data_IF_307885609859
#
_entry.id   IF_307885609859
#
_cell.length_a   1.000
_cell.length_b   1.000
_cell.length_c   1.000
_cell.angle_alpha   90.00
_cell.angle_beta   90.00
_cell.angle_gamma   90.00
#
_symmetry.space_group_name_H-M   'P 1'
#
loop_
_entity.id
_entity.type
_entity.pdbx_description
1 polymer ?
#
# COMPACT_ATOMS: atom_id res chain seq x y z
N UNK A 1 -3.95 19.42 24.87
CA UNK A 1 -3.19 18.63 26.09
C UNK A 1 -1.80 18.38 26.10
N UNK A 2 -1.07 18.63 26.63
CA UNK A 2 0.61 18.23 26.38
C UNK A 2 0.60 16.88 26.42
N UNK A 3 1.24 16.35 25.12
CA UNK A 3 1.40 14.96 24.66
C UNK A 3 2.45 14.79 25.83
N UNK A 4 3.03 13.39 25.43
CA UNK A 4 3.95 12.86 26.28
C UNK A 4 4.76 12.49 24.65
N UNK A 5 6.05 12.63 25.30
CA UNK A 5 6.98 11.55 24.26
C UNK A 5 6.86 10.42 24.26
N UNK A 6 6.95 10.11 22.61
CA UNK A 6 6.68 8.71 22.25
C UNK A 6 7.93 8.25 21.04
N UNK A 7 8.06 7.26 21.46
CA UNK A 7 9.15 6.62 20.13
C UNK A 7 8.36 5.58 19.08
N UNK A 8 8.32 5.81 18.04
CA UNK A 8 7.71 5.12 17.05
C UNK A 8 8.37 4.63 15.88
N UNK A 9 8.22 3.72 15.46
CA UNK A 9 8.16 3.29 14.02
C UNK A 9 7.94 2.49 13.09
N UNK A 10 7.83 2.46 11.77
CA UNK A 10 6.84 2.12 10.62
C UNK A 10 7.66 1.13 9.92
N UNK A 11 7.18 0.24 9.36
CA UNK A 11 8.17 -0.67 8.06
C UNK A 11 6.79 -0.44 6.94
N UNK A 12 7.83 -1.03 5.96
CA UNK A 12 7.39 -0.95 4.97
C UNK A 12 6.43 -1.99 4.37
N UNK A 13 6.25 -2.59 3.50
CA UNK A 13 4.99 -3.49 2.59
C UNK A 13 5.52 -4.99 4.06
N UNK A 14 4.81 -5.91 4.60
CA UNK A 14 4.86 -7.16 5.32
C UNK A 14 4.53 -7.75 4.41
N UNK A 15 5.10 -8.55 3.14
CA UNK A 15 4.72 -9.88 2.71
C UNK A 15 5.12 -11.03 3.27
N UNK A 16 4.99 -11.12 4.59
CA UNK A 16 5.47 -12.22 4.93
C UNK A 16 4.78 -13.28 4.80
N UNK A 17 5.28 -14.58 4.64
CA UNK A 17 4.63 -15.80 4.85
C UNK A 17 5.40 -17.35 5.00
N UNK A 18 6.27 -17.00 6.13
CA UNK A 18 7.27 -18.06 6.20
C UNK A 18 7.64 -17.23 7.98
N UNK A 19 7.64 -18.61 8.67
CA UNK A 19 8.05 -17.73 10.28
C UNK A 19 9.51 -17.13 10.33
N UNK A 20 9.85 -16.13 11.30
CA UNK A 20 10.88 -16.40 10.98
C UNK A 20 11.44 -15.91 12.73
N UNK A 21 10.79 -16.25 13.66
CA UNK A 21 11.37 -16.01 15.17
C UNK A 21 12.64 -17.19 14.98
N UNK A 22 12.16 -18.35 14.25
CA UNK A 22 13.25 -19.39 14.15
C UNK A 22 14.84 -19.22 14.34
N UNK A 23 14.89 -17.76 13.42
CA UNK A 23 16.42 -17.15 13.44
C UNK A 23 17.20 -16.59 13.93
N UNK A 24 18.60 -16.12 14.30
CA UNK A 24 19.59 -16.42 15.10
C UNK A 24 20.99 -15.33 14.53
N UNK A 25 20.59 -14.97 13.37
CA UNK A 25 21.74 -14.28 12.91
C UNK A 25 22.05 -13.12 13.59
N UNK A 26 22.77 -11.95 13.82
CA UNK A 26 23.21 -10.91 14.51
C UNK A 26 22.56 -9.73 14.45
N UNK A 27 22.67 -9.41 13.00
CA UNK A 27 22.24 -8.68 12.48
C UNK A 27 20.47 -8.50 12.25
N UNK A 28 19.84 -9.81 12.25
CA UNK A 28 18.51 -9.70 12.25
C UNK A 28 17.92 -9.72 13.67
N UNK A 29 18.48 -9.98 14.83
CA UNK A 29 17.97 -9.93 16.02
C UNK A 29 18.41 -8.92 16.37
N UNK A 30 19.84 -8.09 15.95
CA UNK A 30 19.51 -6.22 16.63
C UNK A 30 18.31 -5.96 15.85
N UNK A 31 18.19 -5.99 14.55
CA UNK A 31 16.91 -5.27 14.14
C UNK A 31 15.46 -5.71 14.77
N UNK A 32 15.48 -6.70 15.04
CA UNK A 32 14.02 -7.20 15.42
C UNK A 32 14.52 -6.70 17.24
N UNK A 33 15.65 -5.92 17.88
CA UNK A 33 15.31 -5.37 18.81
C UNK A 33 15.20 -3.88 19.17
N UNK A 34 15.95 -3.25 18.30
CA UNK A 34 15.16 -2.23 17.50
C UNK A 34 13.54 -2.25 17.29
N UNK A 35 13.00 -2.49 16.65
CA UNK A 35 11.55 -2.87 16.82
C UNK A 35 10.88 -2.87 17.91
N UNK A 36 11.75 -3.90 18.91
CA UNK A 36 10.97 -4.16 20.41
C UNK A 36 11.10 -2.59 21.02
N UNK A 37 12.24 -1.93 20.80
CA UNK A 37 12.45 -1.15 21.65
C UNK A 37 11.26 0.27 21.40
N UNK A 38 10.44 -0.04 20.34
CA UNK A 38 9.62 1.33 20.28
C UNK A 38 8.30 1.30 21.26
N UNK A 39 7.97 2.37 21.47
CA UNK A 39 6.19 2.53 22.27
C UNK A 39 5.27 1.71 21.29
N UNK A 40 5.67 2.42 19.75
CA UNK A 40 4.85 1.93 18.63
C UNK A 40 5.04 1.43 17.48
N UNK A 41 4.82 0.08 17.01
CA UNK A 41 5.77 -0.35 16.09
C UNK A 41 4.21 -0.37 14.80
N UNK A 42 4.86 0.51 13.75
CA UNK A 42 3.33 -0.12 12.71
C UNK A 42 3.53 -1.33 11.20
N UNK A 43 3.15 -2.41 11.28
CA UNK A 43 3.32 -3.08 9.81
C UNK A 43 2.25 -2.52 8.55
N UNK A 44 2.91 -2.51 7.41
CA UNK A 44 2.22 -3.19 6.49
C UNK A 44 1.45 -4.13 6.02
N UNK A 45 0.33 -4.73 6.62
CA UNK A 45 -0.05 -6.00 6.35
C UNK A 45 -0.52 -6.13 5.27
N UNK A 46 0.52 -6.67 4.10
CA UNK A 46 0.06 -7.17 2.89
C UNK A 46 -0.10 -8.89 2.45
N UNK A 47 -0.60 -9.45 3.61
CA UNK A 47 -1.12 -11.00 2.92
C UNK A 47 -2.53 -10.53 3.97
N UNK A 48 -3.12 -11.88 3.83
CA UNK A 48 -4.09 -12.54 4.07
C UNK A 48 -3.47 -13.37 5.12
N UNK A 49 -4.14 -13.42 6.18
CA UNK A 49 -4.08 -14.06 7.73
C UNK A 49 -5.24 -15.40 7.64
N UNK A 50 -5.04 -16.42 7.43
CA UNK A 50 -5.94 -17.54 6.59
C UNK A 50 -5.45 -19.05 6.43
N UNK A 51 -6.09 -20.18 6.66
CA UNK A 51 -5.92 -21.59 6.40
C UNK A 51 -6.68 -21.86 5.38
N UNK A 52 -6.93 -21.00 4.18
CA UNK A 52 -7.96 -21.43 2.78
C UNK A 52 -9.34 -21.32 2.93
N UNK A 53 -9.69 -20.87 4.11
CA UNK A 53 -10.99 -20.27 4.41
C UNK A 53 -11.34 -19.11 2.89
N UNK A 54 -12.80 -19.06 2.77
CA UNK A 54 -13.24 -18.93 1.25
C UNK A 54 -12.85 -19.40 0.33
N UNK A 55 -12.98 -18.19 -0.57
CA UNK A 55 -12.21 -18.71 -2.14
C UNK A 55 -11.79 -17.64 -3.05
N UNK A 56 -10.63 -18.35 -3.58
CA UNK A 56 -9.94 -17.23 -4.31
C UNK A 56 -10.67 -16.53 -4.94
N UNK A 57 -10.27 -15.40 -5.22
CA UNK A 57 -11.00 -13.95 -5.88
C UNK A 57 -10.83 -14.41 -7.26
N UNK A 58 -11.70 -13.64 -8.22
CA UNK A 58 -11.62 -14.26 -9.44
C UNK A 58 -10.20 -12.98 -10.44
N UNK A 59 -9.70 -12.18 -9.45
CA UNK A 59 -8.68 -11.31 -9.87
C UNK A 59 -7.98 -10.92 -8.89
N UNK A 60 -6.51 -11.04 -9.24
CA UNK A 60 -5.76 -10.75 -8.40
C UNK A 60 -4.88 -9.96 -8.95
N UNK A 61 -4.08 -8.65 -8.16
CA UNK A 61 -3.02 -7.90 -8.75
C UNK A 61 -1.50 -8.53 -9.30
N UNK A 62 -1.85 -9.86 -8.10
CA UNK A 62 -0.16 -10.17 -8.75
C UNK A 62 0.06 -11.63 -8.15
N UNK A 63 0.19 -12.23 -6.99
CA UNK A 63 0.04 -13.28 -6.17
C UNK A 63 -0.93 -13.33 -5.47
N UNK A 64 -1.80 -14.53 -5.45
CA UNK A 64 -2.87 -14.78 -4.76
C UNK A 64 -2.35 -14.69 -2.85
N UNK A 65 -1.66 -13.29 -2.65
CA UNK A 65 -0.93 -13.23 -1.09
C UNK A 65 -2.12 -14.10 0.13
N UNK A 66 -1.58 -14.95 1.31
CA UNK A 66 -2.06 -15.85 1.88
C UNK A 66 -1.04 -15.91 2.96
N UNK A 67 -1.21 -16.10 4.06
CA UNK A 67 -0.25 -16.45 5.13
C UNK A 67 -0.69 -17.06 5.89
N UNK A 68 -0.59 -18.46 6.53
CA UNK A 68 -1.00 -18.56 8.36
C UNK A 68 -1.04 -18.03 9.52
N UNK A 69 -1.98 -18.20 9.78
CA UNK A 69 -2.52 -17.24 10.89
C UNK A 69 -1.79 -17.01 11.89
N UNK A 70 -0.49 -17.79 11.87
CA UNK A 70 0.59 -17.84 13.11
C UNK A 70 1.58 -16.65 12.79
N UNK A 71 1.53 -16.45 11.75
CA UNK A 71 2.30 -14.59 11.15
C UNK A 71 2.06 -13.82 11.65
N UNK A 72 0.98 -13.84 12.53
CA UNK A 72 0.02 -12.81 13.11
C UNK A 72 1.27 -13.14 14.63
N UNK A 73 1.51 -13.89 15.16
CA UNK A 73 2.15 -14.02 16.29
C UNK A 73 3.61 -13.88 16.07
N UNK A 74 4.54 -13.81 15.01
CA UNK A 74 5.55 -13.57 14.51
C UNK A 74 5.57 -12.04 14.53
N UNK A 75 4.90 -11.24 13.85
CA UNK A 75 4.64 -10.07 13.88
C UNK A 75 4.77 -9.78 15.09
N UNK A 76 3.71 -10.12 16.24
CA UNK A 76 3.81 -9.10 17.34
C UNK A 76 5.06 -9.67 18.29
N UNK A 77 5.55 -11.12 18.17
CA UNK A 77 7.06 -11.08 19.10
C UNK A 77 7.90 -10.14 18.20
N UNK A 78 8.06 -9.67 17.05
CA UNK A 78 9.25 -8.82 16.54
C UNK A 78 8.98 -6.91 16.74
N UNK A 79 7.85 -7.12 18.04
CA UNK A 79 7.63 -5.72 18.53
C UNK A 79 6.46 -4.76 17.96
N UNK A 80 5.28 -5.63 16.35
CA UNK A 80 4.81 -4.98 16.09
C UNK A 80 3.64 -4.84 16.92
N UNK A 81 2.51 -3.65 17.04
CA UNK A 81 1.51 -3.40 17.70
C UNK A 81 0.36 -2.69 17.33
N UNK A 82 0.95 -2.18 15.79
CA UNK A 82 -0.40 -1.70 15.42
C UNK A 82 0.03 -1.97 13.87
N UNK A 83 -0.95 -2.05 13.02
CA UNK A 83 -1.37 -3.07 11.62
C UNK A 83 -2.26 -2.18 10.69
N UNK A 84 -1.60 -1.74 9.74
CA UNK A 84 -2.62 -1.21 8.17
C UNK A 84 -2.68 -2.18 7.47
N UNK A 85 -4.58 -2.35 6.86
CA UNK A 85 -4.74 -4.03 6.65
C UNK A 85 -5.90 -3.62 5.17
N UNK A 86 -5.42 -2.07 4.24
CA UNK A 86 -5.86 -1.46 3.57
C UNK A 86 -4.75 -1.94 2.27
N UNK A 87 -4.59 -2.95 1.51
CA UNK A 87 -4.04 -3.12 0.94
C UNK A 87 -4.51 -3.49 -0.72
N UNK A 88 -4.07 -3.61 -1.90
CA UNK A 88 -4.62 -4.13 -3.03
C UNK A 88 -4.65 -5.63 -2.68
N UNK A 89 -3.64 -6.48 -1.65
CA UNK A 89 -3.64 -8.11 -1.91
C UNK A 89 -5.12 -8.71 -0.64
N UNK A 90 -5.30 -7.02 0.08
CA UNK A 90 -6.80 -8.09 1.06
C UNK A 90 -7.63 -8.58 0.74
N UNK A 91 -7.88 -8.88 -0.97
CA UNK A 91 -9.57 -9.45 -1.25
C UNK A 91 -8.52 -10.38 -2.14
N UNK A 92 -7.72 -11.18 -2.38
CA UNK A 92 -7.22 -12.18 -2.84
C UNK A 92 -7.56 -13.64 -2.54
N UNK A 93 -8.38 -13.62 -1.81
CA UNK A 93 -9.36 -14.40 -1.54
C UNK A 93 -10.82 -14.21 -0.81
N UNK A 94 -11.01 -13.42 -1.68
CA UNK A 94 -12.06 -12.66 -1.83
C UNK A 94 -12.90 -12.23 -0.15
N UNK A 95 -14.50 -12.10 0.55
CA UNK A 95 -14.25 -11.78 1.83
C UNK A 95 -14.24 -12.66 2.73
N UNK A 96 -14.65 -14.07 2.15
CA UNK A 96 -13.91 -15.39 3.03
C UNK A 96 -12.63 -15.04 3.30
N UNK A 97 -11.73 -14.73 2.79
CA UNK A 97 -10.14 -14.37 3.35
C UNK A 97 -10.11 -13.24 4.05
N UNK A 98 -10.40 -12.04 3.93
CA UNK A 98 -10.95 -10.89 4.72
C UNK A 98 -11.28 -11.52 6.23
N UNK A 99 -12.61 -11.88 5.92
CA UNK A 99 -13.24 -12.69 7.46
C UNK A 99 -12.05 -13.24 8.19
N UNK A 100 -11.45 -14.14 7.83
CA UNK A 100 -10.49 -14.86 8.55
C UNK A 100 -9.33 -13.97 9.16
N UNK A 101 -9.01 -13.33 8.19
CA UNK A 101 -7.74 -12.02 8.79
C UNK A 101 -8.27 -11.69 9.62
N UNK A 102 -9.30 -10.75 9.42
CA UNK A 102 -10.53 -9.74 10.91
C UNK A 102 -10.43 -10.70 12.40
N UNK A 103 -10.91 -12.04 12.17
CA UNK A 103 -10.96 -12.71 12.94
C UNK A 103 -9.16 -13.44 14.02
N UNK A 104 -8.42 -13.79 13.19
CA UNK A 104 -7.11 -13.85 13.65
C UNK A 104 -6.57 -12.61 13.71
N UNK A 105 -6.76 -11.49 13.49
CA UNK A 105 -6.15 -10.27 14.06
C UNK A 105 -7.25 -9.92 15.22
N UNK A 106 -8.14 -10.12 15.54
CA UNK A 106 -9.12 -9.87 16.86
C UNK A 106 -8.91 -10.75 17.66
N UNK A 107 -8.51 -12.23 17.70
CA UNK A 107 -8.42 -13.44 18.39
C UNK A 107 -7.20 -13.08 19.55
N UNK A 108 -6.31 -12.38 18.85
CA UNK A 108 -5.19 -11.88 19.18
C UNK A 108 -5.11 -10.25 19.77
N UNK A 109 -6.13 -9.52 20.05
CA UNK A 109 -6.65 -8.49 20.15
C UNK A 109 -5.15 -7.46 19.59
N UNK A 110 -5.56 -7.85 18.33
CA UNK A 110 -4.27 -6.79 17.65
C UNK A 110 -4.78 -5.71 17.20
N UNK A 111 -3.91 -4.70 17.30
CA UNK A 111 -5.20 -3.37 16.99
C UNK A 111 -5.04 -3.10 15.63
N UNK A 112 -5.75 -2.86 14.49
CA UNK A 112 -5.94 -2.95 12.56
C UNK A 112 -6.54 -2.44 12.58
N UNK A 113 -6.36 -1.30 11.31
CA UNK A 113 -6.96 -0.29 10.63
C UNK A 113 -7.55 -0.66 9.15
N UNK A 114 -7.87 -0.02 8.27
CA UNK A 114 -8.64 0.03 6.85
C UNK A 114 -8.96 -1.51 6.56
N UNK A 115 -9.28 -2.59 7.34
CA UNK A 115 -10.13 -4.09 6.91
C UNK A 115 -11.74 -3.24 7.57
N UNK A 116 -12.77 -3.83 7.18
CA UNK A 116 -13.85 -3.98 7.75
C UNK A 116 -14.70 -4.48 7.78
N UNK A 117 -16.10 -5.12 7.95
CA UNK A 117 -17.36 -5.84 7.83
C UNK A 117 -18.45 -4.51 7.21
N UNK A 118 -17.67 -3.32 6.83
CA UNK A 118 -18.62 -2.57 6.00
C UNK A 118 -17.46 -1.38 6.46
N UNK A 119 -17.95 -0.25 5.34
CA UNK A 119 -17.34 0.92 4.86
C UNK A 119 -16.84 1.67 6.10
N UNK A 120 -18.21 1.80 7.16
CA UNK A 120 -17.72 2.68 8.76
C UNK A 120 -17.12 2.21 9.40
N UNK A 121 -16.50 0.49 9.51
CA UNK A 121 -15.99 -0.07 10.64
C UNK A 121 -14.54 0.27 9.61
N UNK A 122 -13.99 -0.08 8.04
CA UNK A 122 -12.79 -0.31 7.23
C UNK A 122 -12.28 1.42 7.47
N UNK A 123 -12.90 2.15 7.35
CA UNK A 123 -12.89 3.64 7.87
C UNK A 123 -12.12 3.86 9.14
N UNK A 124 -12.78 3.32 10.14
CA UNK A 124 -12.78 4.14 11.58
C UNK A 124 -11.23 3.44 11.86
N UNK A 125 -10.49 4.35 12.53
CA UNK A 125 -9.22 4.47 13.65
C UNK A 125 -9.30 3.09 14.58
N UNK A 126 -8.51 2.49 14.18
CA UNK A 126 -8.02 2.02 15.74
C UNK A 126 -6.87 2.34 16.78
N UNK A 127 -7.27 1.88 17.63
CA UNK A 127 -6.53 2.34 19.01
C UNK A 127 -5.79 1.83 19.53
N UNK A 128 -4.57 2.23 19.97
CA UNK A 128 -3.17 1.94 21.21
C UNK A 128 -3.44 2.22 21.82
N UNK A 129 -3.27 1.88 23.09
CA UNK A 129 -3.14 2.19 24.61
C UNK A 129 -1.29 2.22 25.28
N UNK A 130 -0.76 2.97 25.35
CA UNK A 130 0.47 2.85 25.60
C UNK A 130 0.56 3.80 26.81
N UNK A 131 1.90 3.52 27.90
CA UNK A 131 2.18 4.24 28.92
C UNK A 131 2.66 5.53 28.64
N UNK A 132 2.70 5.87 27.36
CA UNK A 132 2.95 7.50 26.92
C UNK A 132 1.95 8.12 26.51
N UNK A 133 0.69 7.35 25.66
CA UNK A 133 -0.94 8.41 25.65
C UNK A 133 -0.96 7.11 24.83
N UNK A 134 -2.14 7.65 23.96
CA UNK A 134 -3.46 6.83 23.28
C UNK A 134 -2.87 7.35 21.55
N UNK A 135 -2.66 5.97 20.74
CA UNK A 135 -2.26 6.27 19.67
C UNK A 135 -3.17 5.75 18.71
N UNK A 136 -3.78 6.68 17.63
CA UNK A 136 -4.34 5.94 16.76
C UNK A 136 -4.01 5.60 14.78
N UNK A 137 -4.43 5.00 14.69
CA UNK A 137 -4.20 4.73 13.21
C UNK A 137 -5.37 4.28 12.32
N UNK A 138 -5.23 5.18 11.16
CA UNK A 138 -6.34 4.86 10.22
C UNK A 138 -5.37 4.35 8.73
N UNK A 139 -5.81 3.84 7.79
CA UNK A 139 -5.58 3.49 6.89
C UNK A 139 -6.41 3.32 5.69
N UNK A 140 -5.71 3.63 4.24
CA UNK A 140 -6.57 3.42 3.12
C UNK A 140 -5.75 3.46 2.06
N UNK A 141 -6.28 3.02 0.75
CA UNK A 141 -5.54 2.39 -0.20
C UNK A 141 -6.35 3.17 -1.75
N UNK A 142 -5.48 3.14 -2.27
CA UNK A 142 -5.82 3.96 -4.15
C UNK A 142 -5.94 2.65 -4.58
N UNK A 143 -4.92 1.54 -4.61
CA UNK A 143 -4.55 0.57 -5.65
C UNK A 143 -5.76 -0.60 -5.36
N UNK A 144 -7.00 -0.22 -5.85
CA UNK A 144 -7.80 -1.17 -5.67
C UNK A 144 -8.28 -2.41 -6.54
N UNK A 145 -8.26 -3.41 -6.40
CA UNK A 145 -8.53 -4.71 -7.15
C UNK A 145 -10.17 -4.69 -6.70
N UNK A 146 -10.90 -4.76 -7.58
CA UNK A 146 -12.57 -4.68 -8.14
C UNK A 146 -13.26 -5.45 -7.27
N UNK A 147 -14.16 -5.29 -6.58
CA UNK A 147 -15.06 -6.22 -5.34
C UNK A 147 -14.25 -6.20 -4.10
N UNK A 148 -12.67 -5.74 -4.10
CA UNK A 148 -12.57 -5.26 -2.28
C UNK A 148 -13.22 -4.41 -1.63
N UNK A 149 -13.44 -3.17 -1.99
CA UNK A 149 -13.99 -2.22 -1.26
C UNK A 149 -14.81 -2.13 -0.09
N UNK A 150 -14.99 -1.98 0.71
CA UNK A 150 -15.42 -2.14 1.91
C UNK A 150 -17.20 -1.36 1.24
N UNK A 151 -18.32 -1.56 1.89
CA UNK A 151 -19.45 -1.22 0.82
C UNK A 151 -20.58 -0.78 2.38
N UNK A 152 -21.33 0.77 2.02
CA UNK A 152 -21.62 1.29 3.18
C UNK A 152 -23.26 0.41 3.32
N UNK A 153 -23.41 0.43 4.99
CA UNK A 153 -24.50 -0.21 5.01
C UNK A 153 -25.55 0.39 5.24
N UNK A 154 -26.90 -0.16 4.65
CA UNK A 154 -28.29 0.56 4.80
C UNK A 154 -29.08 -0.04 5.78
N UNK A 155 -29.86 0.70 6.23
CA UNK A 155 -31.10 -0.04 7.07
C UNK A 155 -31.79 -1.09 6.93
N UNK A 156 -31.70 -1.78 5.69
CA UNK A 156 -32.26 -2.99 4.75
C UNK A 156 -31.44 -3.89 4.32
N UNK A 157 -30.01 -3.12 4.20
CA UNK A 157 -29.23 -4.37 3.49
C UNK A 157 -27.67 -3.78 4.31
N UNK A 158 -27.09 -4.91 4.55
CA UNK A 158 -25.40 -5.30 5.30
C UNK A 158 -24.97 -4.60 4.45
N UNK A 159 -23.70 -4.01 5.13
CA UNK A 159 -22.36 -3.73 4.25
C UNK A 159 -21.73 -4.29 4.19
N UNK A 160 -20.86 -3.86 2.69
CA UNK A 160 -20.46 -5.13 2.26
C UNK A 160 -18.50 -4.84 2.68
N UNK A 161 -18.26 -5.86 3.46
CA UNK A 161 -16.91 -6.44 3.96
C UNK A 161 -16.10 -5.84 2.62
N UNK A 162 -14.97 -5.22 3.34
CA UNK A 162 -13.30 -4.27 2.35
C UNK A 162 -13.16 -3.85 3.16
N UNK A 163 -11.75 -3.40 1.93
CA UNK A 163 -11.00 -1.92 2.63
C UNK A 163 -11.34 -0.81 2.54
N UNK A 164 -10.41 0.50 3.00
CA UNK A 164 -11.07 1.69 3.00
C UNK A 164 -10.32 1.91 2.11
N UNK A 165 -11.10 2.33 0.94
CA UNK A 165 -11.01 3.12 -0.51
C UNK A 165 -10.68 4.41 -0.24
N UNK A 166 -9.24 4.68 -0.91
CA UNK A 166 -9.51 6.47 -1.40
C UNK A 166 -9.50 6.15 -2.93
N UNK A 167 -10.72 6.27 -3.75
CA UNK A 167 -10.35 6.53 -4.88
C UNK A 167 -9.74 7.25 -5.49
N UNK A 168 -9.44 6.72 -6.84
CA UNK A 168 -8.69 7.68 -7.53
C UNK A 168 -9.41 8.38 -9.15
N UNK A 169 -10.03 9.54 -9.54
CA UNK A 169 -10.47 9.96 -10.93
C UNK A 169 -9.50 10.24 -12.04
N UNK A 170 -9.12 9.12 -12.55
CA UNK A 170 -8.79 9.56 -13.67
C UNK A 170 -8.39 10.30 -14.88
N UNK A 171 -8.71 11.09 -15.35
CA UNK A 171 -8.51 11.94 -16.74
C UNK A 171 -7.32 11.62 -17.90
N UNK A 172 -8.02 11.87 -19.14
CA UNK A 172 -6.56 11.89 -20.03
C UNK A 172 -6.95 13.27 -21.00
N UNK A 173 -5.98 13.93 -20.72
CA UNK A 173 -5.51 15.26 -21.53
C UNK A 173 -4.94 14.92 -23.12
N UNK A 174 -5.42 14.89 -23.88
CA UNK A 174 -5.14 14.78 -25.62
C UNK A 174 -5.84 16.15 -26.30
N UNK A 175 -5.00 16.48 -27.07
CA UNK A 175 -4.79 17.56 -27.89
C UNK A 175 -6.21 17.06 -29.40
N UNK A 176 -6.84 18.67 -29.63
CA UNK A 176 -8.03 19.05 -30.25
C UNK A 176 -8.27 17.65 -31.25
N UNK A 177 -7.23 17.72 -32.12
CA UNK A 177 -6.72 16.38 -33.13
C UNK A 177 -7.12 15.12 -32.94
N UNK A 178 -7.21 14.74 -31.68
CA UNK A 178 -6.79 13.23 -30.93
C UNK A 178 -8.20 13.39 -30.00
N UNK A 179 -8.82 14.36 -29.68
CA UNK A 179 -9.91 14.53 -29.59
C UNK A 179 -11.26 14.41 -30.40
N UNK A 180 -10.93 14.49 -31.32
CA UNK A 180 -12.18 14.05 -32.60
C UNK A 180 -12.06 12.88 -33.01
N UNK A 181 -10.78 12.52 -33.04
CA UNK A 181 -10.60 10.99 -33.47
C UNK A 181 -11.12 10.50 -32.42
N UNK A 182 -10.84 10.23 -31.42
CA UNK A 182 -11.29 9.61 -30.21
C UNK A 182 -13.19 9.31 -30.11
N UNK A 183 -13.90 10.73 -30.51
CA UNK A 183 -14.99 10.89 -31.00
C UNK A 183 -15.39 10.08 -32.00
N UNK A 184 -14.48 10.22 -33.19
CA UNK A 184 -15.16 9.56 -34.53
C UNK A 184 -15.02 7.90 -34.31
N UNK A 185 -13.73 7.58 -33.93
CA UNK A 185 -13.47 6.20 -33.64
C UNK A 185 -14.69 5.49 -32.90
N UNK A 186 -15.02 5.91 -31.68
CA UNK A 186 -16.20 5.57 -30.73
C UNK A 186 -17.45 5.47 -31.48
N UNK A 187 -17.69 6.72 -32.11
CA UNK A 187 -19.16 6.22 -33.42
C UNK A 187 -18.47 5.19 -34.24
N UNK A 188 -17.62 4.83 -34.84
CA UNK A 188 -17.58 4.17 -36.00
C UNK A 188 -17.05 2.49 -35.44
N UNK A 189 -17.02 2.46 -33.86
CA UNK A 189 -17.04 0.95 -33.20
C UNK A 189 -18.44 0.76 -32.84
N UNK A 190 -19.28 1.61 -32.95
CA UNK A 190 -20.75 1.29 -32.22
C UNK A 190 -20.94 1.69 -31.00
N UNK A 191 -19.85 2.00 -30.12
CA UNK A 191 -19.96 2.76 -29.11
C UNK A 191 -20.67 3.05 -28.35
N UNK A 192 -21.17 4.57 -29.08
CA UNK A 192 -22.23 5.15 -29.06
C UNK A 192 -23.62 4.95 -29.25
N UNK A 193 -24.16 4.07 -30.13
CA UNK A 193 -25.14 3.11 -30.33
C UNK A 193 -25.46 1.99 -29.21
N UNK A 194 -24.60 1.50 -28.05
CA UNK A 194 -24.46 0.86 -27.07
C UNK A 194 -24.63 1.73 -26.23
N UNK A 195 -24.33 3.32 -25.98
CA UNK A 195 -24.55 4.38 -24.91
C UNK A 195 -26.07 4.85 -25.05
N UNK A 196 -26.62 4.66 -26.58
CA UNK A 196 -27.92 5.24 -26.59
C UNK A 196 -29.37 4.09 -26.46
N UNK A 197 -28.34 2.84 -26.62
CA UNK A 197 -29.41 1.70 -26.01
C UNK A 197 -29.22 1.61 -24.84
N UNK A 198 -28.03 1.57 -23.97
CA UNK A 198 -28.45 1.74 -22.60
C UNK A 198 -29.37 2.82 -21.94
N UNK A 199 -29.50 4.13 -22.69
CA UNK A 199 -30.52 5.51 -22.13
C UNK A 199 -31.64 5.08 -22.92
N UNK A 200 -32.03 4.13 -23.71
CA UNK A 200 -33.01 3.85 -24.14
C UNK A 200 -34.24 2.98 -23.32
N UNK A 201 -33.05 2.08 -22.32
CA UNK A 201 -33.36 1.25 -21.64
C UNK A 201 -33.85 1.30 -19.72
N UNK A 202 -32.90 2.69 -19.94
CA UNK A 202 -33.41 3.17 -18.52
C UNK A 202 -31.87 3.07 -17.70
N UNK A 203 -30.81 2.51 -18.57
CA UNK A 203 -29.73 2.19 -17.36
C UNK A 203 -28.71 3.93 -17.97
N UNK A 204 -27.98 3.78 -16.63
CA UNK A 204 -27.15 4.91 -16.67
C UNK A 204 -26.36 5.13 -17.92
N UNK A 205 -25.35 6.17 -18.46
CA UNK A 205 -25.09 5.98 -19.33
C UNK A 205 -23.47 6.59 -18.97
N UNK A 206 -22.36 6.08 -19.45
CA UNK A 206 -20.90 6.33 -18.74
C UNK A 206 -21.07 8.29 -19.69
N UNK A 207 -20.87 9.20 -18.90
CA UNK A 207 -20.26 10.63 -19.12
C UNK A 207 -21.17 11.25 -19.75
N UNK A 208 -22.89 10.55 -19.34
CA UNK A 208 -23.41 11.85 -19.61
C UNK A 208 -23.59 13.13 -19.12
N UNK A 209 -23.09 13.57 -17.72
CA UNK A 209 -22.91 14.44 -16.81
C UNK A 209 -21.35 14.50 -16.61
N UNK A 210 -20.74 14.37 -17.57
CA UNK A 210 -19.19 15.18 -17.84
C UNK A 210 -19.05 16.23 -18.82
N UNK A 211 -18.06 17.07 -18.13
CA UNK A 211 -17.52 18.06 -19.40
C UNK A 211 -16.72 17.94 -20.11
N UNK A 212 -16.04 16.38 -20.22
CA UNK A 212 -15.62 15.67 -21.21
C UNK A 212 -16.12 14.44 -22.27
N UNK A 213 -15.20 14.03 -23.00
CA UNK A 213 -15.21 12.83 -23.76
C UNK A 213 -15.22 11.60 -22.93
N UNK A 214 -16.59 10.86 -22.97
CA UNK A 214 -15.87 9.23 -22.18
C UNK A 214 -15.95 8.28 -23.52
N UNK A 215 -15.04 7.62 -23.39
CA UNK A 215 -14.96 6.42 -24.61
C UNK A 215 -15.20 5.43 -23.42
N UNK A 216 -16.37 4.54 -24.15
CA UNK A 216 -16.87 3.41 -23.47
C UNK A 216 -16.15 2.11 -23.36
N UNK A 217 -15.47 1.71 -22.40
CA UNK A 217 -14.80 0.59 -22.05
C UNK A 217 -15.65 -0.65 -22.14
N UNK A 218 -15.72 -1.56 -23.16
CA UNK A 218 -17.12 -2.53 -23.01
C UNK A 218 -16.15 -3.58 -22.50
N UNK A 219 -16.74 -4.29 -21.39
CA UNK A 219 -15.67 -5.20 -20.53
C UNK A 219 -14.67 -4.92 -20.11
N UNK A 220 -14.43 -3.39 -19.63
CA UNK A 220 -13.65 -2.85 -18.50
C UNK A 220 -14.79 -2.45 -17.22
N UNK A 221 -14.07 -1.89 -16.13
CA UNK A 221 -14.20 -1.61 -14.62
C UNK A 221 -14.67 -0.44 -15.00
N UNK A 222 -13.75 0.58 -15.49
CA UNK A 222 -14.21 1.89 -15.66
C UNK A 222 -14.10 2.60 -17.26
N UNK A 223 -14.82 3.01 -17.65
CA UNK A 223 -15.08 4.05 -18.79
C UNK A 223 -13.50 4.75 -18.67
N UNK A 224 -13.06 5.75 -20.09
CA UNK A 224 -11.64 6.38 -20.23
C UNK A 224 -12.41 7.76 -20.59
N UNK A 225 -11.98 8.63 -19.69
CA UNK A 225 -12.86 9.79 -19.54
C UNK A 225 -11.33 10.74 -20.18
N UNK A 226 -11.59 11.64 -21.32
CA UNK A 226 -10.47 12.34 -22.43
C UNK A 226 -10.91 14.09 -22.37
N UNK A 227 -10.16 15.04 -22.12
CA UNK A 227 -10.16 15.88 -21.86
C UNK A 227 -9.58 16.83 -22.88
N UNK A 228 -9.77 17.79 -23.27
CA UNK A 228 -8.99 18.76 -24.26
C UNK A 228 -7.62 19.08 -23.72
N UNK A 229 -6.76 19.59 -24.06
CA UNK A 229 -5.75 20.23 -23.87
C UNK A 229 -4.43 20.56 -24.97
N UNK A 230 -3.29 20.66 -24.27
CA UNK A 230 -2.47 21.14 -25.05
C UNK A 230 -1.36 19.92 -25.74
N UNK A 231 -1.37 19.30 -24.21
CA UNK A 231 -0.28 17.50 -24.45
C UNK A 231 -1.21 16.68 -24.61
N UNK A 232 -0.52 15.41 -24.88
CA UNK A 232 -0.64 14.27 -24.00
C UNK A 232 -0.27 14.06 -22.59
N UNK A 233 -1.55 13.61 -21.35
CA UNK A 233 -1.35 13.62 -20.25
C UNK A 233 -2.04 12.67 -19.59
N UNK A 234 -1.52 12.19 -18.40
CA UNK A 234 -2.74 11.29 -17.65
C UNK A 234 -2.43 12.16 -16.17
N UNK A 235 -3.46 12.68 -15.68
CA UNK A 235 -3.80 13.47 -14.66
C UNK A 235 -5.20 12.32 -13.99
N UNK A 236 -4.54 12.64 -12.14
CA UNK A 236 -5.27 11.47 -11.51
C UNK A 236 -5.61 12.44 -10.45
N UNK A 237 -6.82 12.80 -9.53
CA UNK A 237 -7.58 13.43 -8.12
C UNK A 237 -8.12 12.20 -7.51
N UNK A 238 -7.78 12.50 -6.75
CA UNK A 238 -8.44 11.89 -5.32
C UNK A 238 -9.70 12.33 -5.35
N UNK A 239 -11.00 11.24 -5.11
CA UNK A 239 -12.25 11.55 -4.66
C UNK A 239 -12.70 12.01 -3.85
N UNK A 240 -13.02 13.05 -3.48
CA UNK A 240 -13.79 13.81 -2.38
C UNK A 240 -14.24 13.36 -1.40
N UNK A 241 -15.24 13.03 -2.11
CA UNK A 241 -16.08 12.38 -0.89
C UNK A 241 -15.05 10.99 -0.05
N UNK A 242 -14.39 10.30 -0.83
CA UNK A 242 -13.50 9.51 -0.35
C UNK A 242 -12.70 10.41 1.21
N UNK A 243 -11.92 11.43 0.19
CA UNK A 243 -11.21 12.19 0.81
C UNK A 243 -11.51 13.03 2.09
N UNK A 244 -12.74 13.86 2.01
CA UNK A 244 -13.43 13.91 3.02
C UNK A 244 -13.55 13.22 4.30
N UNK A 245 -14.28 11.74 3.95
CA UNK A 245 -14.78 10.95 5.31
C UNK A 245 -13.15 10.37 5.79
N UNK A 246 -11.86 10.15 5.48
CA UNK A 246 -11.00 9.98 5.63
C UNK A 246 -10.08 10.96 6.47
N UNK A 247 -10.29 11.95 6.07
CA UNK A 247 -9.90 13.30 6.93
C UNK A 247 -10.94 13.64 8.47
N UNK A 248 -12.04 13.18 7.90
CA UNK A 248 -12.87 13.53 8.96
C UNK A 248 -13.05 12.62 10.36
N UNK A 249 -12.73 11.38 10.09
CA UNK A 249 -11.97 10.26 10.95
C UNK A 249 -10.11 10.73 11.72
N UNK A 250 -9.33 11.23 10.92
CA UNK A 250 -8.51 12.31 11.72
C UNK A 250 -8.47 13.09 12.51
N UNK A 251 -9.71 13.84 11.93
CA UNK A 251 -10.07 14.77 12.71
C UNK A 251 -11.03 14.46 14.11
N UNK A 252 -11.62 12.88 13.84
CA UNK A 252 -12.00 12.32 15.06
C UNK A 252 -11.03 11.71 15.77
N UNK A 253 -10.29 11.28 15.33
CA UNK A 253 -9.09 10.37 15.97
C UNK A 253 -8.25 11.47 17.00
N UNK A 254 -8.01 12.63 16.48
CA UNK A 254 -7.25 13.59 16.87
C UNK A 254 -8.07 14.18 17.94
N UNK A 255 -9.06 14.02 18.58
CA UNK A 255 -9.98 14.50 19.72
C UNK A 255 -10.00 13.61 20.71
N UNK A 256 -9.18 12.39 20.67
CA UNK A 256 -9.54 11.12 21.23
C UNK A 256 -8.44 10.14 21.32
N UNK A 257 -7.32 10.49 20.61
CA UNK A 257 -5.81 10.33 21.07
C UNK A 257 -5.02 11.61 21.00
N UNK A 258 -3.83 11.04 21.33
CA UNK A 258 -2.65 12.01 21.37
C UNK A 258 -1.52 12.16 20.68
N UNK A 259 -1.61 11.23 19.94
CA UNK A 259 -0.98 10.69 18.55
C UNK A 259 -2.09 10.00 17.62
N UNK A 260 -1.83 10.37 16.33
CA UNK A 260 -2.51 10.25 15.35
C UNK A 260 -1.43 9.93 13.72
N UNK A 261 -1.43 8.76 13.00
CA UNK A 261 -0.62 8.34 12.22
C UNK A 261 -1.83 8.04 10.89
N UNK A 262 -1.52 7.91 9.74
CA UNK A 262 -1.57 7.56 8.65
C UNK A 262 -0.97 6.36 7.53
N UNK A 263 -1.49 5.64 7.47
CA UNK A 263 -1.29 4.51 6.68
C UNK A 263 -2.06 5.09 5.12
N UNK A 264 -1.05 5.07 4.13
CA UNK A 264 -1.96 4.77 2.45
C UNK A 264 -1.01 3.84 2.02
N UNK A 265 -1.99 2.60 1.28
CA UNK A 265 -0.71 1.86 0.52
C UNK A 265 -1.28 2.15 -1.59
N UNK A 266 -0.22 3.16 -2.02
CA UNK A 266 -0.44 3.35 -3.06
C UNK A 266 0.53 2.87 -4.14
N UNK A 267 0.12 2.32 -5.39
CA UNK A 267 1.21 1.61 -6.18
C UNK A 267 1.41 3.40 -7.22
N UNK A 268 0.60 4.20 -7.44
CA UNK A 268 0.75 4.67 -8.51
C UNK A 268 1.98 5.89 -8.19
N UNK A 269 2.01 6.66 -9.56
CA UNK A 269 3.44 6.74 -9.62
C UNK A 269 3.23 7.76 -10.60
N UNK A 270 4.24 8.96 -11.07
CA UNK A 270 4.27 10.02 -11.58
C UNK A 270 3.48 9.49 -13.41
N UNK A 271 2.50 10.39 -13.98
CA UNK A 271 2.41 9.98 -15.57
C UNK A 271 1.98 8.89 -15.86
N UNK A 272 1.11 8.01 -14.57
CA UNK A 272 0.70 6.77 -14.88
C UNK A 272 1.58 5.49 -14.60
N UNK A 273 2.19 6.08 -14.47
CA UNK A 273 3.63 4.89 -14.12
C UNK A 273 3.23 4.41 -12.68
N UNK A 274 3.71 2.66 -12.43
CA UNK A 274 3.43 1.79 -11.53
C UNK A 274 4.63 1.08 -10.49
N UNK A 275 4.73 1.37 -9.48
CA UNK A 275 6.15 0.33 -9.14
C UNK A 275 7.19 1.21 -9.22
N UNK A 276 7.55 2.74 -8.91
CA UNK A 276 8.50 3.28 -9.36
C UNK A 276 8.75 4.37 -8.11
N UNK A 277 9.70 5.02 -8.16
CA UNK A 277 10.41 6.20 -6.92
C UNK A 277 9.83 7.26 -7.06
N UNK A 278 9.07 7.76 -7.76
CA UNK A 278 8.39 8.81 -8.20
C UNK A 278 7.19 8.64 -7.18
N UNK A 279 6.83 10.46 -6.75
CA UNK A 279 5.44 10.66 -5.96
C UNK A 279 4.67 11.41 -6.92
N UNK A 280 3.26 10.91 -7.14
CA UNK A 280 2.14 11.46 -8.00
C UNK A 280 1.76 12.82 -7.23
N UNK A 281 1.59 13.80 -7.94
CA UNK A 281 0.56 15.16 -6.99
C UNK A 281 -0.61 14.84 -5.98
N UNK A 282 -0.97 13.81 -6.60
CA UNK A 282 -2.33 13.55 -5.72
C UNK A 282 -1.99 12.88 -4.45
N UNK A 283 -0.96 11.83 -4.73
CA UNK A 283 -0.57 11.79 -3.24
C UNK A 283 -0.06 12.94 -2.06
N UNK A 284 1.15 13.24 -2.67
CA UNK A 284 1.95 14.67 -1.91
C UNK A 284 0.64 15.68 -1.62
N UNK A 285 -0.60 15.67 -2.05
CA UNK A 285 -1.27 16.81 -1.84
C UNK A 285 -2.04 16.04 -0.56
N UNK A 286 -2.35 15.04 -0.99
CA UNK A 286 -3.16 14.08 0.02
C UNK A 286 -2.85 13.85 1.53
N UNK A 287 -1.30 13.47 1.22
CA UNK A 287 -0.34 13.31 2.40
C UNK A 287 -0.58 14.48 3.48
N UNK A 288 -0.39 15.90 2.77
CA UNK A 288 -0.49 17.41 3.37
C UNK A 288 -1.96 17.69 4.00
N UNK A 289 -2.89 17.08 3.38
CA UNK A 289 -4.27 17.38 3.54
C UNK A 289 -4.40 16.16 5.08
N UNK A 290 -3.60 15.33 4.77
CA UNK A 290 -3.71 14.35 5.97
C UNK A 290 -3.43 14.90 7.72
N UNK A 291 -2.06 15.44 7.30
CA UNK A 291 -1.27 16.35 7.85
C UNK A 291 -2.18 17.26 8.59
N UNK A 292 -2.92 18.24 7.85
CA UNK A 292 -3.40 19.80 8.04
C UNK A 292 -4.75 19.26 8.91
N UNK A 293 -5.31 17.63 8.50
CA UNK A 293 -6.33 17.41 9.16
C UNK A 293 -6.18 17.31 10.88
N UNK A 294 -4.97 17.01 10.97
CA UNK A 294 -4.80 16.54 12.80
C UNK A 294 -3.49 15.66 12.68
N UNK A 295 -3.40 14.60 11.67
CA UNK A 295 -2.28 13.73 11.51
C UNK A 295 -0.83 14.27 12.11
N UNK A 296 -0.22 13.20 13.00
CA UNK A 296 1.05 13.40 13.46
C UNK A 296 2.23 13.15 12.45
N UNK A 297 1.81 11.85 11.70
CA UNK A 297 2.43 11.22 10.87
C UNK A 297 1.87 10.68 9.68
N UNK A 298 2.48 10.83 8.43
CA UNK A 298 1.47 9.80 7.47
C UNK A 298 2.79 8.74 6.49
N UNK A 299 2.09 7.58 6.27
CA UNK A 299 3.28 6.20 6.14
C UNK A 299 2.96 5.38 5.04
N UNK A 300 3.22 5.96 3.73
CA UNK A 300 3.47 5.68 2.52
C UNK A 300 3.69 3.86 1.99
N UNK A 301 2.97 2.62 1.82
CA UNK A 301 3.12 1.80 1.21
C UNK A 301 2.83 1.19 -0.20
N UNK A 302 3.48 0.23 -0.59
CA UNK A 302 2.83 -0.41 -1.86
C UNK A 302 3.67 -0.20 -3.20
N UNK A 303 4.59 0.44 -3.60
CA UNK A 303 5.53 0.80 -4.77
C UNK A 303 6.64 -0.01 -4.37
N UNK A 304 6.50 -0.81 -3.34
CA UNK A 304 7.80 -1.51 -3.26
C UNK A 304 9.30 -1.50 -3.59
N UNK A 305 9.51 0.21 -3.76
CA UNK A 305 10.71 1.18 -3.34
C UNK A 305 10.51 1.92 -2.63
N UNK A 306 11.58 2.65 -2.52
CA UNK A 306 11.86 3.78 -1.13
C UNK A 306 11.27 4.83 -2.07
N UNK A 307 9.97 5.85 -1.55
CA UNK A 307 10.21 7.40 -1.69
C UNK A 307 10.39 8.17 -1.05
N UNK A 308 10.75 9.57 -1.22
CA UNK A 308 11.58 10.77 -0.39
C UNK A 308 10.72 10.90 0.80
N UNK A 309 11.34 11.14 2.02
CA UNK A 309 10.91 11.97 2.68
C UNK A 309 10.44 13.33 2.70
N UNK A 310 9.12 13.94 3.45
CA UNK A 310 9.34 15.16 3.33
C UNK A 310 8.59 15.75 5.02
N UNK A 311 9.29 16.83 5.77
CA UNK A 311 8.86 16.60 6.98
C UNK A 311 7.87 18.26 6.65
N UNK A 312 6.70 17.88 7.14
CA UNK A 312 5.59 18.47 6.62
C UNK A 312 4.84 19.20 8.00
N UNK A 313 4.84 20.30 8.49
CA UNK A 313 4.30 21.06 9.56
C UNK A 313 4.61 20.12 11.19
N UNK A 314 5.75 19.78 11.06
CA UNK A 314 6.74 18.84 12.47
C UNK A 314 5.89 17.57 12.40
N UNK A 315 5.28 17.36 11.24
CA UNK A 315 4.85 15.32 10.96
C UNK A 315 6.19 15.33 9.97
N UNK A 316 6.42 13.59 9.68
CA UNK A 316 7.03 13.07 8.67
C UNK A 316 5.83 12.16 7.76
N UNK A 317 6.29 12.74 6.61
CA UNK A 317 5.40 11.89 5.47
C UNK A 317 6.90 11.38 4.95
N UNK A 318 6.24 9.60 5.19
CA UNK A 318 7.27 8.16 4.36
C UNK A 318 6.44 8.55 2.69
N UNK A 319 7.03 8.80 1.92
CA UNK A 319 6.18 8.71 0.28
C UNK A 319 5.87 6.86 0.20
N UNK A 320 6.91 6.38 0.56
CA UNK A 320 7.06 4.42 0.57
C UNK A 320 8.81 4.43 1.70
N UNK A 321 8.14 3.33 2.32
CA UNK A 321 9.45 2.80 3.28
C UNK A 321 10.18 1.49 2.60
N UNK A 322 9.58 0.94 1.39
CA UNK A 322 9.82 0.29 0.62
C UNK A 322 9.35 -0.74 1.15
N UNK A 323 10.16 -2.54 0.89
CA UNK A 323 9.68 -3.86 0.99
C UNK A 323 10.12 -3.54 2.90
N UNK A 324 9.25 -4.06 3.62
CA UNK A 324 10.08 -4.93 5.19
C UNK A 324 10.19 -6.15 4.90
N UNK A 325 9.20 -7.07 4.18
CA UNK A 325 9.45 -8.49 4.20
C UNK A 325 8.66 -8.69 2.73
N UNK A 326 9.48 -9.45 2.03
CA UNK A 326 8.97 -9.40 0.40
C UNK A 326 9.47 -11.11 -0.14
N UNK A 327 8.24 -12.25 0.41
CA UNK A 327 7.81 -13.41 0.77
C UNK A 327 7.17 -14.11 -0.64
N UNK A 328 6.88 -13.20 -1.76
CA UNK A 328 5.57 -13.03 -2.58
C UNK A 328 5.87 -14.69 -3.44
N UNK A 329 7.05 -15.01 -3.41
CA UNK A 329 7.47 -16.58 -3.88
C UNK A 329 7.31 -17.67 -3.22
N UNK A 330 6.91 -17.52 -1.92
CA UNK A 330 6.76 -18.84 -1.02
C UNK A 330 5.14 -19.34 -0.53
N UNK A 331 4.54 -18.51 -1.58
CA UNK A 331 2.55 -18.78 -1.16
C UNK A 331 3.15 -20.71 -1.48
N UNK A 332 2.34 -21.02 -0.82
CA UNK A 332 2.72 -22.59 -1.10
C UNK A 332 0.99 -22.69 -1.84
N UNK A 333 -0.23 -22.51 -1.47
CA UNK A 333 -1.23 -22.79 -2.96
C UNK A 333 -1.72 -21.68 -3.56
N UNK A 334 -2.05 -21.60 -5.20
CA UNK A 334 -2.55 -20.55 -5.58
C UNK A 334 -3.64 -21.16 -6.46
N UNK A 335 -4.41 -20.59 -6.73
CA UNK A 335 -6.09 -20.69 -7.83
C UNK A 335 -5.08 -21.12 -9.47
N UNK A 336 -5.73 -22.08 -10.14
CA UNK A 336 -5.85 -22.27 -11.29
C UNK A 336 -5.65 -21.02 -12.11
N UNK A 337 -6.31 -20.00 -11.99
CA UNK A 337 -5.59 -18.87 -12.91
C UNK A 337 -4.53 -17.89 -13.10
N UNK A 338 -4.19 -18.10 -12.22
CA UNK A 338 -2.71 -17.58 -11.93
C UNK A 338 -1.75 -18.66 -12.71
N UNK A 339 -1.46 -19.59 -13.23
CA UNK A 339 -1.14 -20.62 -13.63
C UNK A 339 -1.26 -20.29 -15.36
N UNK A 340 -2.49 -19.95 -15.52
CA UNK A 340 -3.26 -19.61 -16.76
C UNK A 340 -1.92 -18.47 -17.57
N UNK A 341 -2.36 -17.77 -16.46
CA UNK A 341 -1.67 -16.11 -16.79
C UNK A 341 0.01 -16.27 -17.15
N UNK A 342 0.47 -17.50 -17.04
CA UNK A 342 2.01 -17.68 -16.95
C UNK A 342 2.06 -19.00 -17.83
N UNK A 343 0.96 -19.18 -18.91
CA UNK A 343 1.01 -19.97 -19.99
C UNK A 343 1.38 -21.73 -19.50
N UNK A 344 0.96 -21.94 -18.35
CA UNK A 344 1.29 -22.95 -17.39
C UNK A 344 0.03 -24.13 -17.28
N UNK A 345 -0.01 -25.33 -17.21
CA UNK A 345 -1.15 -26.61 -17.31
C UNK A 345 -1.01 -26.63 -15.83
N UNK A 346 -2.30 -25.56 -15.19
CA UNK A 346 -3.06 -26.26 -13.28
C UNK A 346 -2.66 -27.49 -13.47
N UNK A 347 -2.73 -28.30 -14.10
CA UNK A 347 -2.72 -29.46 -13.42
C UNK A 347 -1.42 -30.60 -13.42
N UNK A 348 -0.40 -30.12 -14.51
CA UNK A 348 0.76 -30.50 -14.45
C UNK A 348 1.76 -29.52 -13.39
N UNK A 349 1.89 -27.89 -13.22
CA UNK A 349 2.28 -27.83 -12.93
C UNK A 349 2.31 -27.34 -11.38
N UNK A 350 3.21 -27.12 -10.44
CA UNK A 350 3.32 -26.68 -9.33
C UNK A 350 3.93 -25.04 -9.05
N UNK A 351 3.47 -24.64 -7.98
CA UNK A 351 3.97 -23.28 -7.47
C UNK A 351 5.11 -22.89 -7.99
N UNK A 352 6.03 -24.13 -7.17
CA UNK A 352 7.12 -23.36 -7.50
C UNK A 352 8.26 -23.12 -9.29
N UNK A 353 7.10 -24.03 -10.12
CA UNK A 353 7.10 -23.77 -11.90
C UNK A 353 6.59 -22.31 -12.10
N UNK A 354 5.70 -21.91 -11.42
CA UNK A 354 5.13 -21.04 -11.65
C UNK A 354 6.38 -19.69 -11.74
N UNK A 355 6.31 -19.78 -10.31
CA UNK A 355 7.83 -18.48 -9.41
C UNK A 355 8.73 -18.78 -10.51
N UNK A 356 9.05 -19.82 -10.91
CA UNK A 356 10.52 -20.21 -11.93
C UNK A 356 9.69 -18.99 -13.22
N UNK A 357 9.25 -19.01 -13.85
CA UNK A 357 9.00 -18.57 -14.94
C UNK A 357 8.18 -16.66 -14.58
N UNK A 358 7.28 -16.64 -13.36
CA UNK A 358 7.79 -15.19 -13.05
C UNK A 358 8.98 -14.48 -13.40
N UNK A 359 10.05 -15.36 -12.91
CA UNK A 359 10.88 -14.66 -11.97
C UNK A 359 12.31 -14.63 -13.27
N UNK A 360 12.01 -15.61 -14.20
CA UNK A 360 12.95 -15.76 -14.98
C UNK A 360 12.34 -15.54 -16.49
N UNK A 361 13.43 -15.05 -17.47
CA UNK A 361 13.05 -14.53 -18.74
C UNK A 361 13.05 -16.20 -19.19
N UNK A 362 13.02 -16.12 -20.68
CA UNK A 362 13.87 -17.64 -21.37
C UNK A 362 15.32 -17.92 -22.02
N UNK A 363 15.57 -16.35 -21.53
CA UNK A 363 17.15 -16.61 -21.18
C UNK A 363 17.79 -16.78 -19.95
N UNK A 364 16.89 -17.04 -18.84
CA UNK A 364 17.49 -17.25 -17.61
C UNK A 364 17.95 -16.64 -17.09
N UNK A 365 17.44 -15.10 -17.35
CA UNK A 365 17.47 -13.49 -16.44
C UNK A 365 16.49 -13.43 -16.03
N UNK A 366 16.53 -12.83 -14.53
CA UNK A 366 15.95 -12.13 -13.61
C UNK A 366 14.76 -11.36 -14.22
N UNK A 367 13.70 -11.08 -14.24
CA UNK A 367 12.21 -10.15 -14.10
C UNK A 367 11.69 -9.84 -13.04
N UNK A 368 10.62 -8.51 -13.41
CA UNK A 368 10.53 -8.23 -12.33
C UNK A 368 10.77 -7.50 -11.77
N UNK A 369 10.49 -7.82 -9.80
CA UNK A 369 10.79 -7.40 -9.01
C UNK A 369 12.60 -8.20 -8.63
N UNK A 370 12.49 -9.05 -8.96
CA UNK A 370 13.99 -9.47 -9.14
C UNK A 370 14.97 -9.41 -10.56
N UNK A 371 14.55 -8.37 -11.32
CA UNK A 371 15.23 -7.86 -12.16
C UNK A 371 16.59 -6.26 -11.68
N UNK A 372 15.59 -5.67 -10.37
CA UNK A 372 16.17 -4.50 -10.18
C UNK A 372 16.45 -4.94 -8.23
N UNK A 373 17.47 -4.36 -7.92
CA UNK A 373 17.54 -4.65 -6.02
C UNK A 373 17.38 -3.15 -5.23
N UNK A 374 16.63 -2.17 -5.82
CA UNK A 374 16.10 -1.49 -5.16
C UNK A 374 14.62 -1.65 -4.82
N UNK A 375 14.07 -3.20 -5.32
CA UNK A 375 12.81 -3.83 -4.48
C UNK A 375 13.24 -4.45 -3.14
N UNK A 376 14.17 -4.77 -3.16
CA UNK A 376 15.17 -5.45 -2.31
C UNK A 376 15.87 -4.50 -1.02
N UNK A 377 16.04 -3.49 -0.69
CA UNK A 377 16.49 -2.25 -0.48
C UNK A 377 15.85 -1.70 0.55
N UNK A 378 15.98 -1.13 1.57
CA UNK A 378 14.70 -0.06 2.32
C UNK A 378 15.31 0.55 3.81
N UNK A 379 14.64 0.75 4.41
CA UNK A 379 15.07 1.45 5.77
C UNK A 379 13.81 0.97 6.59
N UNK A 380 14.26 0.98 8.10
CA UNK A 380 13.35 0.96 9.21
C UNK A 380 13.58 2.70 9.82
N UNK A 381 12.65 3.43 9.82
CA UNK A 381 12.69 4.37 10.36
C UNK A 381 12.35 4.58 12.26
N UNK A 382 13.36 5.04 12.43
CA UNK A 382 13.19 5.36 13.91
C UNK A 382 12.68 7.17 14.04
N UNK A 383 11.90 7.13 14.87
CA UNK A 383 11.06 8.57 15.10
C UNK A 383 11.18 9.30 16.38
N UNK A 384 11.87 10.29 17.42
CA UNK A 384 11.30 10.85 18.23
C UNK A 384 10.73 11.65 17.68
N UNK A 385 9.64 11.68 18.94
CA UNK A 385 8.34 12.61 18.94
C UNK A 385 8.62 13.56 20.29
N UNK A 386 8.45 14.83 20.06
CA UNK A 386 8.12 15.75 21.29
C UNK A 386 6.80 16.23 22.08
N UNK A 387 6.43 16.99 22.09
CA UNK A 387 5.37 17.82 22.41
C UNK A 387 4.76 18.21 20.85
N UNK A 388 5.22 18.97 20.52
CA UNK A 388 5.22 19.69 18.91
C UNK A 388 5.00 18.89 17.88
N UNK A 389 5.75 18.28 17.60
CA UNK A 389 5.86 17.19 16.89
C UNK A 389 7.16 16.12 16.64
N UNK A 390 7.85 15.54 15.52
CA UNK A 390 8.96 14.96 15.23
C UNK A 390 9.88 15.83 15.68
N UNK A 391 10.57 15.36 16.40
CA UNK A 391 11.96 15.72 17.30
C UNK A 391 13.08 15.42 16.14
N UNK A 392 13.24 13.90 16.26
CA UNK A 392 14.31 13.64 15.27
C UNK A 392 13.94 12.19 14.31
N UNK A 393 14.72 11.76 13.46
CA UNK A 393 14.37 10.68 12.46
C UNK A 393 15.37 9.89 12.29
N UNK A 394 16.37 8.71 12.78
CA UNK A 394 16.72 8.15 12.33
C UNK A 394 16.27 6.83 10.88
N UNK A 395 17.53 6.44 10.13
CA UNK A 395 16.81 5.40 9.08
C UNK A 395 18.00 4.31 9.11
N UNK A 396 17.52 3.27 9.44
CA UNK A 396 18.43 1.95 9.68
C UNK A 396 18.33 1.67 8.12
N UNK A 397 19.47 1.27 7.11
CA UNK A 397 19.23 0.51 5.59
C UNK A 397 18.94 -0.74 6.16
N UNK A 398 18.31 -1.60 5.42
CA UNK A 398 18.41 -3.22 5.27
C UNK A 398 18.49 -3.38 3.51
N UNK A 399 18.67 -4.95 4.42
CA UNK A 399 18.61 -5.49 2.85
C UNK A 399 18.02 -6.85 3.14
N UNK A 400 16.82 -7.03 2.02
CA UNK A 400 16.30 -8.25 1.98
C UNK A 400 16.72 -9.32 1.28
N UNK A 401 18.27 -9.57 1.26
CA UNK A 401 18.91 -10.38 0.10
C UNK A 401 18.60 -10.17 -1.22
N UNK A 402 18.51 -9.45 -1.66
CA UNK A 402 18.09 -9.64 -3.44
C UNK A 402 18.91 -10.67 -4.11
N UNK A 403 20.39 -11.17 -3.63
CA UNK A 403 20.92 -12.24 -4.20
C UNK A 403 20.96 -13.72 -3.91
N UNK A 404 20.02 -13.81 -2.71
CA UNK A 404 19.83 -15.37 -2.25
C UNK A 404 18.69 -16.15 -3.00
N UNK A 405 18.77 -17.16 -2.84
CA UNK A 405 17.62 -18.04 -3.11
C UNK A 405 16.45 -17.44 -2.28
N UNK A 406 15.22 -18.36 -3.07
CA UNK A 406 14.01 -18.33 -2.82
C UNK A 406 13.56 -18.28 -1.55
N UNK A 407 13.81 -19.12 -0.83
CA UNK A 407 13.68 -19.63 0.47
C UNK A 407 14.14 -18.76 1.57
N UNK A 408 15.11 -17.85 1.27
CA UNK A 408 16.31 -16.76 1.73
C UNK A 408 15.91 -15.79 1.48
N UNK A 409 15.67 -15.38 0.69
CA UNK A 409 15.66 -13.88 -0.36
C UNK A 409 14.06 -13.42 0.84
N UNK A 410 13.72 -12.04 0.67
CA UNK A 410 12.75 -11.20 1.37
C UNK A 410 12.70 -11.53 2.63
N UNK A 411 13.65 -11.82 3.79
CA UNK A 411 13.51 -11.37 5.03
C UNK A 411 14.51 -10.36 5.55
N UNK A 412 14.22 -9.49 5.91
CA UNK A 412 14.89 -7.87 6.48
C UNK A 412 16.39 -8.30 7.53
N UNK A 413 17.49 -7.75 6.81
CA UNK A 413 18.54 -7.95 7.77
C UNK A 413 18.99 -6.27 7.98
N UNK A 414 20.00 -5.90 8.81
CA UNK A 414 20.47 -4.73 8.70
C UNK A 414 21.31 -4.83 7.88
N UNK A 415 21.57 -3.69 7.32
CA UNK A 415 22.44 -3.90 5.92
C UNK A 415 24.07 -3.76 6.09
N UNK A 416 24.50 -3.97 5.29
CA UNK A 416 26.69 -4.19 5.07
C UNK A 416 26.43 -2.60 4.36
N UNK A 417 27.91 -2.27 3.89
CA UNK A 417 28.16 -1.18 4.07
C UNK A 417 27.52 -0.79 2.18
N UNK A 418 27.64 -1.74 1.25
CA UNK A 418 27.35 -1.55 -0.35
C UNK A 418 25.94 -0.99 -0.17
N UNK A 419 25.30 -1.72 0.68
CA UNK A 419 23.69 -1.20 0.33
C UNK A 419 23.68 0.12 1.43
N UNK A 420 24.36 -0.09 2.48
CA UNK A 420 24.05 1.41 3.17
C UNK A 420 24.69 2.37 2.38
N UNK A 421 25.26 2.62 1.77
CA UNK A 421 25.85 3.72 1.04
C UNK A 421 25.12 4.28 -0.14
N UNK A 422 24.26 3.03 -0.74
CA UNK A 422 23.12 3.12 -1.76
C UNK A 422 22.19 3.52 -1.40
N UNK A 423 21.10 3.04 0.00
CA UNK A 423 20.35 3.40 0.49
C UNK A 423 20.45 5.00 1.11
N UNK A 424 21.51 5.14 1.45
CA UNK A 424 21.87 6.91 2.28
C UNK A 424 21.99 7.66 0.89
N UNK A 425 22.78 7.91 -0.19
CA UNK A 425 22.58 8.30 -1.77
C UNK A 425 21.14 8.24 -1.86
N UNK A 426 20.32 7.06 -2.09
CA UNK A 426 18.43 7.09 -2.49
C UNK A 426 17.75 8.22 -2.21
N UNK A 427 17.78 8.09 -0.41
CA UNK A 427 17.00 8.51 0.19
C UNK A 427 17.52 9.92 0.30
N UNK A 428 18.51 10.70 0.65
CA UNK A 428 18.97 12.14 0.13
C UNK A 428 18.42 12.74 -1.32
N UNK A 429 18.91 11.47 -1.96
CA UNK A 429 18.41 12.14 -3.26
C UNK A 429 16.75 12.71 -3.39
N UNK A 430 15.93 11.60 -3.42
CA UNK A 430 14.31 11.44 -3.08
C UNK A 430 13.82 12.60 -2.21
N UNK A 431 14.89 12.61 -1.00
CA UNK A 431 13.82 13.65 -0.19
C UNK A 431 14.33 14.86 -0.18
N UNK A 432 15.43 15.57 -1.47
CA UNK A 432 16.06 16.76 -1.33
C UNK A 432 14.71 17.57 -1.87
N UNK A 433 14.11 17.14 -2.80
CA UNK A 433 12.65 17.79 -3.50
C UNK A 433 12.33 18.23 -2.49
N UNK A 434 11.99 18.14 -1.22
CA UNK A 434 11.18 18.34 -0.41
C UNK A 434 12.09 19.52 1.14
N UNK A 435 13.05 19.49 0.28
CA UNK A 435 13.78 19.91 1.11
C UNK A 435 14.13 18.96 2.45
N UNK A 436 14.18 18.20 3.00
CA UNK A 436 14.77 16.98 3.83
C UNK A 436 16.31 16.81 3.71
N UNK A 437 16.76 17.02 4.03
CA UNK A 437 18.21 16.92 4.05
C UNK A 437 18.84 15.78 5.73
N UNK A 438 19.29 13.98 5.61
CA UNK A 438 19.71 13.59 6.63
C UNK A 438 21.35 13.63 6.45
N UNK A 439 21.86 13.38 7.77
CA UNK A 439 23.56 13.11 7.75
C UNK A 439 23.94 12.29 8.25
N UNK A 440 24.89 11.49 7.73
CA UNK A 440 25.38 9.97 8.12
C UNK A 440 25.72 10.17 9.52
N UNK A 441 24.86 9.47 10.30
CA UNK A 441 25.82 9.59 11.27
C UNK A 441 25.89 7.75 12.20
N UNK A 442 27.20 7.20 11.45
CA UNK A 442 27.18 6.22 11.58
C UNK A 442 26.86 5.17 10.52
N UNK A 443 25.87 3.69 11.11
CA UNK A 443 25.67 3.16 10.12
C UNK A 443 23.91 4.05 9.74
N UNK A 444 23.77 4.64 10.49
CA UNK A 444 22.41 5.60 10.01
C UNK A 444 22.59 6.52 9.27
N UNK A 445 21.10 7.00 8.88
CA UNK A 445 21.29 8.45 8.53
C UNK A 445 20.11 9.29 9.47
N UNK A 446 20.56 10.48 9.83
CA UNK A 446 20.25 11.11 10.84
C UNK A 446 19.52 12.32 10.32
N UNK A 447 18.13 12.74 11.02
CA UNK A 447 18.11 14.52 10.89
C UNK A 447 17.23 14.52 12.56
N UNK A 448 17.85 16.11 12.71
CA UNK A 448 17.19 16.72 13.97
C UNK A 448 16.02 17.83 13.49
N UNK A 449 15.73 17.87 14.30
CA UNK A 449 14.52 19.33 13.93
C UNK A 449 14.22 20.26 14.90
#
# INVERSE_FOLDING_TARGET
MQKNPLTFTAVGDAIVTQEFSVYEEESFNELIERIQDQDVSVANLEVLLHNFEGYPAAQSGGTYMQAPPEIADELTWAGFNLFSAATNHAGDFSHGGMEATMQALEERNMSYAGMGRNLAQARAPTFLDTPKGRVALISACTTITTGTEAGLQRPDMQGRPGISPLHLQTRYTVPEEFHEELIHASKKLGLEAIKDRKRELGFQVPGEDSDGFTFLNIGGETDLQFELGDRFDIHQEVNDEDAESITKQIQAAKRQADWVFISLHSHEGTGGSRNDDTVPQFLESFARDCIDAGADGFIGHGPHVLRGVEIYRGAPIFYSLGNFFMQNETVPNLPAEIYDRYDLDPYQSLPADLFDERIFNDEQQRQGFTADRKFWESVLPICEFGEDGVESIELLPLDLGYERSRPQRGRPMLAGPDVTDYVFATVNELSSQYGTEFTEDGPVLRVDL
#
